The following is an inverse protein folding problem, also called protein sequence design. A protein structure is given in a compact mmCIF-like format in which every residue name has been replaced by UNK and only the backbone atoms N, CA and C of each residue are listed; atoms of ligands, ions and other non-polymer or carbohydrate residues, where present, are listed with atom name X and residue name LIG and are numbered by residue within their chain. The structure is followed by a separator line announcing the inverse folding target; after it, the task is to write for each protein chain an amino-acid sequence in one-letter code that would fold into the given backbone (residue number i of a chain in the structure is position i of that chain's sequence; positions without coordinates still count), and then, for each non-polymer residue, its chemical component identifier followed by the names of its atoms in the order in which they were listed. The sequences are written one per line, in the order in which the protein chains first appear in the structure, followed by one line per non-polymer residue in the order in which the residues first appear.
data_IF_145627355399
#
_entry.id   IF_145627355399
#
_cell.length_a   1.000
_cell.length_b   1.000
_cell.length_c   1.000
_cell.angle_alpha   90.00
_cell.angle_beta   90.00
_cell.angle_gamma   90.00
#
_symmetry.space_group_name_H-M   'P 1'
#
loop_
_entity.id
_entity.type
_entity.pdbx_description
1 polymer ?
#
# COMPACT_ATOMS: atom_id res chain seq x y z
N UNK A 1 -4.16 10.56 5.70
CA UNK A 1 -4.32 9.47 4.53
C UNK A 1 -5.33 9.58 3.79
N UNK A 2 -6.75 8.95 4.11
CA UNK A 2 -7.46 8.66 3.48
C UNK A 2 -8.32 10.22 2.53
N UNK A 3 -7.88 11.00 2.87
CA UNK A 3 -8.51 12.62 2.50
C UNK A 3 -7.07 12.67 1.60
N UNK A 4 -5.69 12.63 1.66
CA UNK A 4 -5.03 13.37 0.75
C UNK A 4 -4.89 12.59 0.09
N UNK A 5 -5.43 11.27 -0.19
CA UNK A 5 -5.63 9.96 -1.24
C UNK A 5 -7.06 10.27 -1.73
N UNK A 6 -7.56 11.86 -1.27
CA UNK A 6 -8.93 12.25 -1.90
C UNK A 6 -9.80 11.34 -1.69
N UNK A 7 -10.14 10.57 -0.90
CA UNK A 7 -11.43 9.57 -0.50
C UNK A 7 -12.26 10.87 0.58
N UNK A 8 -13.44 10.58 0.93
CA UNK A 8 -14.42 11.21 1.69
C UNK A 8 -15.17 10.02 2.33
N UNK A 9 -15.22 10.65 4.02
CA UNK A 9 -15.08 9.68 5.19
C UNK A 9 -16.81 9.48 4.77
N UNK A 10 -17.57 8.19 4.88
CA UNK A 10 -18.99 8.11 4.55
C UNK A 10 -19.09 6.93 5.51
N UNK A 11 -20.42 7.60 6.68
CA UNK A 11 -20.66 6.90 7.44
C UNK A 11 -21.42 5.46 7.25
N UNK A 12 -22.12 5.89 6.41
CA UNK A 12 -23.12 5.14 5.59
C UNK A 12 -22.86 3.61 4.73
N UNK A 13 -21.34 3.85 4.64
CA UNK A 13 -20.15 2.77 3.81
C UNK A 13 -20.22 1.55 5.10
N UNK A 14 -20.06 0.38 4.22
CA UNK A 14 -19.33 -0.78 5.19
C UNK A 14 -18.30 -0.36 6.38
N UNK A 15 -18.25 -0.98 7.27
CA UNK A 15 -17.33 -0.68 8.43
C UNK A 15 -16.88 -2.09 8.76
N UNK A 16 -15.63 -2.30 8.62
CA UNK A 16 -14.61 -3.44 8.55
C UNK A 16 -13.74 -3.28 9.93
N UNK A 17 -13.82 -4.80 10.79
CA UNK A 17 -12.76 -4.38 11.81
C UNK A 17 -11.76 -4.82 11.62
N UNK A 18 -11.07 -3.48 12.31
CA UNK A 18 -8.93 -4.16 12.04
C UNK A 18 -8.80 -5.14 13.14
N UNK A 19 -7.36 -5.35 13.13
CA UNK A 19 -7.08 -6.45 13.85
C UNK A 19 -5.78 -5.28 14.41
N UNK A 20 -5.24 -6.37 15.82
CA UNK A 20 -3.98 -5.67 16.18
C UNK A 20 -4.11 -5.08 16.88
N UNK A 21 -3.01 -3.71 17.03
CA UNK A 21 -2.98 -2.65 17.87
C UNK A 21 -4.46 -1.44 17.39
N UNK A 22 -4.73 -1.66 16.30
CA UNK A 22 -5.64 -1.13 15.37
C UNK A 22 -7.30 -1.57 15.76
N UNK A 23 -7.35 -2.84 16.65
CA UNK A 23 -8.72 -3.80 16.81
C UNK A 23 -9.53 -3.07 17.18
N UNK A 24 -9.64 -1.96 17.84
CA UNK A 24 -10.95 -1.20 18.34
C UNK A 24 -11.69 0.47 17.53
N UNK A 25 -10.48 0.34 16.34
CA UNK A 25 -10.66 1.40 15.33
C UNK A 25 -12.06 0.62 14.61
N UNK A 26 -13.02 1.66 13.87
CA UNK A 26 -13.58 1.16 12.63
C UNK A 26 -12.97 1.52 11.70
N UNK A 27 -13.23 0.93 10.50
CA UNK A 27 -12.34 1.62 9.19
C UNK A 27 -13.51 1.49 7.95
N UNK A 28 -13.22 1.93 7.29
CA UNK A 28 -13.72 2.25 5.62
C UNK A 28 -12.58 1.64 4.82
N UNK A 29 -13.33 0.45 3.75
CA UNK A 29 -12.58 -0.09 2.66
C UNK A 29 -12.43 1.72 1.92
N UNK A 30 -10.97 1.89 1.44
CA UNK A 30 -11.30 2.89 0.11
C UNK A 30 -9.68 2.16 -0.97
N UNK A 31 -10.15 2.51 -1.62
CA UNK A 31 -9.36 2.47 -2.89
C UNK A 31 -7.97 3.49 -4.04
N UNK A 32 -7.33 3.35 -4.37
CA UNK A 32 -6.57 4.35 -4.51
C UNK A 32 -5.54 3.78 -5.67
N UNK A 33 -5.52 4.52 -6.70
CA UNK A 33 -4.42 4.38 -7.58
C UNK A 33 -3.06 4.99 -7.15
N UNK A 34 -2.15 4.59 -6.95
CA UNK A 34 -0.72 4.84 -6.17
C UNK A 34 0.44 4.38 -7.12
N UNK A 35 0.97 5.25 -7.02
CA UNK A 35 2.43 5.46 -7.74
C UNK A 35 3.64 5.41 -6.99
N UNK A 36 4.61 4.45 -6.62
CA UNK A 36 5.61 3.71 -6.13
C UNK A 36 7.03 4.23 -6.69
N UNK A 37 7.54 5.67 -6.23
CA UNK A 37 8.68 6.03 -7.58
C UNK A 37 8.20 5.82 -9.09
N UNK A 38 9.25 5.23 -9.80
CA UNK A 38 9.03 5.17 -10.77
C UNK A 38 7.99 4.09 -11.84
N UNK A 39 7.29 3.49 -10.89
CA UNK A 39 6.93 2.38 -11.37
C UNK A 39 5.37 2.51 -11.92
N UNK A 40 4.78 1.65 -12.78
CA UNK A 40 3.72 1.99 -13.01
C UNK A 40 2.35 1.86 -12.06
N UNK A 41 1.54 3.24 -12.10
CA UNK A 41 1.03 3.26 -10.75
C UNK A 41 0.21 1.58 -10.92
N UNK A 42 0.05 1.02 -9.56
CA UNK A 42 -1.28 0.08 -8.81
C UNK A 42 -1.77 0.22 -8.06
N UNK A 43 -3.48 0.06 -8.30
CA UNK A 43 -4.02 -0.03 -7.32
C UNK A 43 -4.47 -0.45 -6.27
N UNK A 44 -3.67 0.55 -5.10
CA UNK A 44 -3.86 -0.07 -3.99
C UNK A 44 -5.19 0.29 -2.71
N UNK A 45 -5.92 -0.96 -2.22
CA UNK A 45 -6.83 -1.15 -1.37
C UNK A 45 -6.26 -1.15 0.17
N UNK A 46 -7.19 0.00 0.81
CA UNK A 46 -7.08 0.18 2.27
C UNK A 46 -7.75 0.33 2.83
N UNK A 47 -7.54 0.45 4.79
CA UNK A 47 -8.56 0.09 5.25
C UNK A 47 -8.57 1.26 6.17
N UNK A 48 -8.83 2.37 5.89
CA UNK A 48 -8.99 4.25 6.73
C UNK A 48 -9.58 4.33 7.57
N UNK A 49 -9.00 4.89 8.94
CA UNK A 49 -10.12 4.70 10.03
C UNK A 49 -9.88 6.47 10.44
N UNK A 50 -11.09 6.91 11.18
CA UNK A 50 -10.96 7.79 11.69
C UNK A 50 -9.64 8.53 12.65
N UNK A 51 -9.19 7.78 12.90
CA UNK A 51 -8.06 8.15 14.14
C UNK A 51 -7.10 8.94 13.34
N UNK A 52 -7.02 10.20 13.82
CA UNK A 52 -5.58 11.11 13.73
C UNK A 52 -4.39 10.25 14.13
N UNK A 53 -3.33 10.47 12.94
CA UNK A 53 -1.65 10.37 13.13
C UNK A 53 -2.00 8.69 12.89
N UNK A 54 -2.76 7.77 12.35
CA UNK A 54 -2.66 6.15 12.04
C UNK A 54 -1.66 6.27 10.86
N UNK A 55 -0.37 5.77 11.23
CA UNK A 55 0.83 5.23 9.99
C UNK A 55 0.50 4.51 8.97
N UNK A 56 0.78 5.32 7.77
CA UNK A 56 0.07 3.80 6.50
C UNK A 56 1.05 2.49 6.88
N UNK A 57 0.00 1.81 7.12
CA UNK A 57 0.60 0.76 7.12
C UNK A 57 0.20 -0.42 5.70
N UNK A 58 1.62 -0.49 5.24
CA UNK A 58 1.46 -1.17 3.67
C UNK A 58 1.95 -3.00 4.37
N UNK A 59 0.64 -3.69 4.09
CA UNK A 59 0.76 -5.54 4.41
C UNK A 59 0.62 -6.02 3.26
N UNK A 60 0.48 -7.60 3.68
CA UNK A 60 0.50 -8.76 3.21
C UNK A 60 -0.50 -8.80 1.95
N UNK A 61 -1.81 -8.10 2.57
CA UNK A 61 -2.78 -8.10 1.33
C UNK A 61 -2.46 -6.84 0.69
N UNK A 62 -2.87 -6.95 -0.49
CA UNK A 62 -2.64 -6.28 -1.80
C UNK A 62 -1.52 -5.70 -1.63
N UNK A 63 -0.88 -5.21 -0.98
CA UNK A 63 0.54 -4.12 -1.21
C UNK A 63 1.91 -5.37 -1.77
N UNK A 64 1.86 -6.30 -0.52
CA UNK A 64 2.91 -7.68 -1.02
C UNK A 64 2.92 -8.23 -1.91
N UNK A 65 1.34 -8.61 -2.48
CA UNK A 65 0.93 -9.08 -3.42
C UNK A 65 1.23 -8.29 -4.95
N UNK A 66 1.04 -7.20 -5.10
CA UNK A 66 1.21 -6.18 -6.64
C UNK A 66 2.89 -6.11 -6.26
N UNK A 67 4.06 -6.34 -5.73
CA UNK A 67 4.99 -5.85 -5.33
C UNK A 67 5.55 -6.80 -4.42
N UNK A 68 6.95 -7.56 -5.25
CA UNK A 68 8.04 -7.86 -4.71
C UNK A 68 9.32 -6.91 -3.67
N UNK A 69 9.06 -7.10 -2.64
CA UNK A 69 9.79 -5.98 -2.04
C UNK A 69 10.90 -6.73 -0.58
N UNK A 70 11.83 -5.70 -0.68
CA UNK A 70 13.57 -6.18 0.08
C UNK A 70 13.44 -4.85 0.75
N UNK A 71 13.45 -5.56 2.39
CA UNK A 71 13.59 -4.49 3.29
C UNK A 71 14.95 -4.37 3.75
N UNK A 72 15.55 -2.79 3.75
CA UNK A 72 17.06 -2.29 4.66
C UNK A 72 16.67 -1.72 5.41
N UNK A 73 16.38 -2.43 6.37
CA UNK A 73 16.21 -1.98 7.85
C UNK A 73 17.24 -0.80 8.53
N UNK A 74 18.46 -1.41 8.21
CA UNK A 74 19.16 -0.20 8.48
C UNK A 74 19.84 0.94 8.38
N UNK A 75 19.09 1.08 7.11
CA UNK A 75 19.29 2.38 6.17
C UNK A 75 17.94 3.03 6.29
N UNK A 76 16.73 2.15 6.85
CA UNK A 76 14.94 3.04 6.75
C UNK A 76 14.60 2.68 5.32
N UNK A 77 15.02 2.04 4.41
CA UNK A 77 14.52 1.95 3.15
C UNK A 77 14.17 0.52 2.85
N UNK A 78 13.28 0.39 1.56
CA UNK A 78 12.94 -0.71 1.05
C UNK A 78 13.22 -0.31 -0.33
N UNK A 79 13.01 -1.56 -1.24
CA UNK A 79 13.81 -1.77 -2.90
C UNK A 79 12.02 -2.37 -3.35
N UNK A 80 11.06 -1.98 -3.98
CA UNK A 80 9.82 -2.81 -4.80
C UNK A 80 10.26 -2.76 -6.20
N UNK A 81 9.89 -4.18 -6.61
CA UNK A 81 9.75 -4.25 -8.08
C UNK A 81 8.23 -4.85 -8.52
N UNK A 82 7.95 -4.56 -9.48
CA UNK A 82 6.37 -4.85 -9.79
C UNK A 82 6.48 -6.59 -9.69
N UNK A 83 5.80 -7.67 -9.02
CA UNK A 83 5.54 -8.45 -9.27
C UNK A 83 5.90 -9.07 -10.72
N UNK A 84 6.71 -10.37 -10.72
CA UNK A 84 6.60 -10.53 -12.40
C UNK A 84 5.54 -10.73 -12.97
N UNK A 85 5.30 -10.74 -14.17
CA UNK A 85 4.08 -11.45 -14.77
C UNK A 85 4.48 -12.79 -14.59
N UNK A 86 3.53 -13.69 -15.02
CA UNK A 86 3.49 -15.17 -15.15
C UNK A 86 4.51 -15.37 -16.49
N UNK A 87 5.38 -16.29 -15.97
CA UNK A 87 6.35 -17.12 -17.09
C UNK A 87 6.25 -16.75 -18.37
N UNK A 88 5.09 -16.70 -18.96
CA UNK A 88 4.43 -16.29 -20.48
C UNK A 88 4.27 -14.47 -20.91
N UNK A 89 4.69 -14.23 -19.66
CA UNK A 89 4.84 -12.46 -19.83
C UNK A 89 5.90 -12.03 -20.26
N UNK A 90 6.74 -12.64 -19.46
CA UNK A 90 8.06 -12.01 -19.47
C UNK A 90 8.68 -11.64 -20.80
N UNK A 91 8.39 -11.56 -21.89
CA UNK A 91 8.86 -10.80 -22.98
C UNK A 91 8.58 -9.00 -23.14
N UNK A 92 8.02 -8.58 -21.81
CA UNK A 92 8.02 -7.27 -22.02
C UNK A 92 8.89 -6.88 -20.44
N UNK A 93 9.55 -6.05 -20.83
CA UNK A 93 10.69 -4.98 -19.81
C UNK A 93 11.21 -5.58 -18.23
N UNK A 94 12.16 -5.75 -18.13
CA UNK A 94 12.51 -5.81 -16.66
C UNK A 94 12.87 -4.32 -15.58
N UNK A 95 11.49 -3.53 -15.55
CA UNK A 95 11.39 -2.67 -14.92
C UNK A 95 12.90 -2.61 -13.81
N UNK A 96 13.62 -1.78 -13.78
CA UNK A 96 14.75 -1.76 -12.17
C UNK A 96 14.23 -1.77 -11.03
N UNK A 97 14.34 -2.00 -9.64
CA UNK A 97 14.27 -1.88 -8.40
C UNK A 97 14.21 -0.32 -8.09
N UNK A 98 13.08 0.69 -7.24
CA UNK A 98 13.10 1.21 -6.97
C UNK A 98 12.89 1.79 -5.64
N UNK A 99 14.26 2.26 -5.05
CA UNK A 99 14.44 2.14 -3.57
C UNK A 99 13.32 3.69 -3.02
N UNK A 100 12.52 3.37 -2.00
CA UNK A 100 12.00 4.04 -0.73
C UNK A 100 12.59 4.77 0.24
N UNK A 101 12.50 5.53 0.55
CA UNK A 101 13.21 6.09 2.08
C UNK A 101 12.13 6.24 2.61
N UNK A 102 11.88 5.19 4.16
CA UNK A 102 10.54 5.61 4.62
C UNK A 102 11.11 6.85 6.14
N UNK A 103 9.96 7.76 5.56
CA UNK A 103 10.37 9.02 6.21
C UNK A 103 9.15 8.35 7.53
N UNK A 104 9.82 8.47 8.39
CA UNK A 104 9.17 8.44 10.03
C UNK A 104 8.55 9.98 10.35
#
# INVERSE_FOLDING_TARGET
MGLQLGATWDDSKAIIQLAGNLGNQPAAPSSAMVQVGDIAPVQLDFSWTKSPNVPLILGQTNFFMELDVCFYRSKMEFEGEPKSPSPLDCIAESENPVSVVLNQ
#
